data_IF_884464503104
#
_entry.id   IF_884464503104
#
_cell.length_a   1.000
_cell.length_b   1.000
_cell.length_c   1.000
_cell.angle_alpha   90.00
_cell.angle_beta   90.00
_cell.angle_gamma   90.00
#
_symmetry.space_group_name_H-M   'P 1'
#
loop_
_entity.id
_entity.type
_entity.pdbx_description
1 polymer ?
#
# COMPACT_ATOMS: atom_id res chain seq x y z
N UNK A 1 -7.38 23.59 10.15
CA UNK A 1 -8.24 23.83 11.72
C UNK A 1 -8.13 24.58 12.12
N UNK A 2 -8.48 25.38 12.94
CA UNK A 2 -9.19 26.88 13.82
C UNK A 2 -8.05 26.15 15.02
N UNK A 3 -7.53 27.03 16.09
CA UNK A 3 -7.66 26.27 17.47
C UNK A 3 -8.49 26.02 18.30
N UNK A 4 -9.86 26.43 18.05
CA UNK A 4 -11.11 26.12 19.08
C UNK A 4 -11.73 24.91 18.17
N UNK A 5 -11.84 24.65 17.22
CA UNK A 5 -12.11 23.14 16.36
C UNK A 5 -10.85 22.12 17.05
N UNK A 6 -9.77 22.42 17.10
CA UNK A 6 -9.00 21.53 17.25
C UNK A 6 -8.89 21.64 18.74
N UNK A 7 -9.01 22.19 19.63
CA UNK A 7 -9.32 22.26 20.95
C UNK A 7 -10.57 21.23 21.10
N UNK A 8 -11.59 21.24 20.52
CA UNK A 8 -13.08 20.71 20.93
C UNK A 8 -12.43 18.89 20.33
N UNK A 9 -11.70 18.46 19.09
CA UNK A 9 -11.64 17.78 18.34
C UNK A 9 -10.77 16.71 19.29
N UNK A 10 -9.46 17.88 20.02
CA UNK A 10 -8.78 16.84 21.31
C UNK A 10 -9.53 16.28 22.15
N UNK A 11 -10.69 16.95 23.39
CA UNK A 11 -11.56 16.80 24.12
C UNK A 11 -12.31 15.45 23.41
N UNK A 12 -13.04 15.15 22.66
CA UNK A 12 -13.45 14.09 22.04
C UNK A 12 -12.46 12.77 21.56
N UNK A 13 -11.68 13.38 21.25
CA UNK A 13 -10.79 12.31 20.89
C UNK A 13 -9.97 11.50 22.87
N UNK A 14 -9.71 12.07 23.56
CA UNK A 14 -9.43 12.17 24.73
C UNK A 14 -10.72 11.35 25.57
N UNK A 15 -11.97 11.73 25.33
CA UNK A 15 -13.13 10.55 25.86
C UNK A 15 -13.23 9.54 25.17
N UNK A 16 -12.70 9.15 24.24
CA UNK A 16 -12.67 8.03 23.42
C UNK A 16 -12.27 6.81 24.01
N UNK A 17 -12.68 5.55 24.64
CA UNK A 17 -12.13 4.36 25.42
C UNK A 17 -11.29 3.36 24.71
N UNK A 18 -11.35 3.52 22.76
CA UNK A 18 -10.56 2.34 22.51
C UNK A 18 -9.85 3.59 21.17
N UNK A 19 -8.47 2.69 20.58
CA UNK A 19 -7.88 3.86 19.72
C UNK A 19 -8.99 3.17 18.47
N UNK A 20 -9.80 1.89 18.04
CA UNK A 20 -10.51 2.13 16.96
C UNK A 20 -11.49 3.64 16.97
N UNK A 21 -12.14 3.80 18.09
CA UNK A 21 -13.06 4.80 18.22
C UNK A 21 -12.42 5.86 18.07
N UNK A 22 -11.12 6.46 19.04
CA UNK A 22 -10.04 7.44 18.40
C UNK A 22 -10.16 8.13 17.23
N UNK A 23 -9.83 7.30 15.98
CA UNK A 23 -9.60 7.37 14.77
C UNK A 23 -11.07 7.23 14.37
N UNK A 24 -11.77 6.92 14.91
CA UNK A 24 -13.55 7.38 14.38
C UNK A 24 -13.24 8.01 14.38
N UNK A 25 -13.59 9.24 15.39
CA UNK A 25 -13.37 10.45 15.53
C UNK A 25 -12.64 11.75 14.89
N UNK A 26 -11.52 11.07 14.52
CA UNK A 26 -9.88 11.83 14.07
C UNK A 26 -10.62 11.92 11.96
N UNK A 27 -11.20 10.86 12.26
CA UNK A 27 -12.25 10.72 10.44
C UNK A 27 -13.08 11.27 10.28
N UNK A 28 -14.43 11.43 11.24
CA UNK A 28 -15.11 12.55 10.91
C UNK A 28 -14.78 13.83 11.22
N UNK A 29 -13.45 14.42 11.88
CA UNK A 29 -13.28 15.76 11.84
C UNK A 29 -13.12 16.44 10.27
N UNK A 30 -13.68 18.15 10.28
CA UNK A 30 -13.33 18.80 8.83
C UNK A 30 -12.38 19.48 9.41
N UNK A 31 -11.58 19.92 7.95
CA UNK A 31 -10.39 20.79 8.08
C UNK A 31 -8.60 20.27 7.54
N UNK A 32 -8.20 20.95 7.45
CA UNK A 32 -6.91 20.62 7.31
C UNK A 32 -5.87 20.89 8.66
N UNK A 33 -4.91 20.16 8.33
CA UNK A 33 -3.84 19.74 10.06
C UNK A 33 -2.72 20.41 9.83
N UNK A 34 -2.05 21.17 10.60
CA UNK A 34 -0.64 21.26 10.30
C UNK A 34 0.12 20.75 11.12
N UNK A 35 1.74 20.36 10.70
CA UNK A 35 2.45 19.69 11.49
C UNK A 35 2.53 19.44 12.61
N UNK A 36 2.32 20.97 13.69
CA UNK A 36 2.23 21.01 15.26
C UNK A 36 0.94 19.79 15.51
N UNK A 37 -0.44 20.20 14.68
CA UNK A 37 -1.80 19.87 15.29
C UNK A 37 -1.17 18.13 15.32
N UNK A 38 -0.61 17.78 13.87
CA UNK A 38 -0.31 16.21 13.86
C UNK A 38 0.72 15.76 14.95
N UNK A 39 1.88 16.03 15.38
CA UNK A 39 2.46 15.93 16.35
C UNK A 39 2.06 15.87 17.89
N UNK A 40 0.77 16.97 18.15
CA UNK A 40 -0.37 17.07 19.11
C UNK A 40 -1.32 15.70 19.21
N UNK A 41 -1.94 15.23 17.81
CA UNK A 41 -2.73 14.23 17.92
C UNK A 41 -1.62 12.90 17.91
N UNK A 42 -0.39 12.82 17.97
CA UNK A 42 0.18 11.84 18.58
C UNK A 42 0.13 10.86 19.90
N UNK A 43 0.54 12.47 20.39
CA UNK A 43 0.33 11.99 21.84
C UNK A 43 -0.99 11.71 22.45
N UNK A 44 -1.69 11.95 21.50
CA UNK A 44 -3.43 11.34 22.18
C UNK A 44 -3.53 9.68 22.02
N UNK A 45 -2.56 9.35 21.29
CA UNK A 45 -2.60 7.57 20.29
C UNK A 45 -1.20 7.01 21.02
N UNK A 46 -1.60 6.40 22.38
CA UNK A 46 -0.31 6.09 22.86
C UNK A 46 0.19 4.47 22.57
N UNK A 47 -0.80 3.65 21.51
CA UNK A 47 -0.32 2.10 21.12
C UNK A 47 0.80 2.83 20.23
N UNK A 48 1.65 1.82 19.73
CA UNK A 48 3.07 1.51 19.05
C UNK A 48 2.41 1.57 17.77
N UNK A 49 2.62 2.18 16.39
CA UNK A 49 2.50 2.57 15.48
C UNK A 49 0.84 3.09 15.15
N UNK A 50 0.37 3.50 16.70
CA UNK A 50 -1.23 4.27 16.01
C UNK A 50 -0.56 5.85 15.22
N UNK A 51 0.39 6.22 15.10
CA UNK A 51 1.17 7.54 14.58
C UNK A 51 1.09 7.08 12.74
N UNK A 52 1.70 5.82 12.77
CA UNK A 52 1.37 5.81 10.99
C UNK A 52 -0.26 5.47 10.51
N UNK A 53 -0.99 5.66 10.88
CA UNK A 53 -2.96 5.38 11.46
C UNK A 53 -3.05 6.68 11.12
N UNK A 54 -2.74 7.58 12.28
CA UNK A 54 -3.18 8.58 12.15
C UNK A 54 -2.64 9.42 11.50
N UNK A 55 -1.35 10.02 10.94
CA UNK A 55 -1.21 10.19 9.73
C UNK A 55 -1.65 9.81 8.32
N UNK A 56 -1.73 8.10 8.22
CA UNK A 56 -2.42 8.15 6.86
C UNK A 56 -3.91 8.44 6.56
N UNK A 57 -4.56 8.62 8.11
CA UNK A 57 -6.55 9.02 7.60
C UNK A 57 -6.17 10.82 7.41
N UNK A 58 -4.99 11.24 7.86
CA UNK A 58 -5.03 12.81 7.81
C UNK A 58 -4.11 13.21 6.11
N UNK A 59 -3.63 11.91 5.54
CA UNK A 59 -2.56 12.82 4.31
C UNK A 59 -3.25 13.52 3.62
N UNK A 60 -4.48 13.30 3.48
CA UNK A 60 -5.27 14.35 2.33
C UNK A 60 -5.48 15.66 3.37
N UNK A 61 -5.63 15.84 4.22
CA UNK A 61 -5.73 16.90 5.01
C UNK A 61 -4.46 17.58 5.84
N UNK A 62 -3.30 17.39 5.45
CA UNK A 62 -2.39 17.76 5.41
C UNK A 62 -2.39 19.24 5.17
N UNK A 63 -1.61 20.26 6.14
CA UNK A 63 -1.40 21.60 4.96
C UNK A 63 -0.27 21.36 4.73
N UNK A 64 0.39 22.14 3.87
CA UNK A 64 1.96 21.74 3.66
C UNK A 64 3.03 22.72 4.80
N UNK A 65 4.27 22.22 4.78
CA UNK A 65 4.70 22.47 5.71
C UNK A 65 6.47 22.15 5.06
N UNK A 66 7.44 22.65 6.20
CA UNK A 66 8.71 22.68 5.83
C UNK A 66 9.27 21.75 6.05
N UNK A 67 10.49 21.20 5.66
CA UNK A 67 11.28 20.30 6.18
C UNK A 67 11.75 19.93 7.65
N UNK A 68 11.75 21.40 8.06
CA UNK A 68 11.88 21.62 9.55
C UNK A 68 10.62 21.32 10.33
N UNK A 69 9.65 21.33 9.83
CA UNK A 69 8.25 21.04 10.23
C UNK A 69 8.17 19.48 10.36
N UNK A 70 8.42 19.10 9.03
CA UNK A 70 8.22 17.41 9.31
C UNK A 70 9.49 16.64 9.97
N UNK A 71 10.80 17.56 9.83
CA UNK A 71 11.45 16.77 10.96
C UNK A 71 10.69 16.83 12.20
N UNK A 72 10.58 17.71 12.83
CA UNK A 72 9.70 17.67 14.20
C UNK A 72 8.30 16.83 14.23
N UNK A 73 7.87 16.48 13.34
CA UNK A 73 7.13 15.35 13.14
C UNK A 73 7.63 14.20 13.20
N UNK A 74 8.62 13.98 12.67
CA UNK A 74 9.67 12.50 12.46
C UNK A 74 10.09 12.59 14.00
N UNK A 75 10.57 13.08 14.94
CA UNK A 75 11.00 13.52 16.45
C UNK A 75 10.05 12.81 16.81
N UNK A 76 8.89 13.17 17.04
CA UNK A 76 7.55 12.69 17.55
C UNK A 76 7.09 11.23 17.51
N UNK A 77 8.03 10.39 16.83
CA UNK A 77 7.71 9.56 16.27
C UNK A 77 8.80 8.33 16.89
N UNK A 78 8.06 7.00 16.55
CA UNK A 78 9.01 5.73 16.63
C UNK A 78 9.98 5.75 15.61
N UNK A 79 11.63 5.46 16.25
CA UNK A 79 12.09 5.13 14.50
C UNK A 79 11.96 4.00 13.51
N UNK A 80 11.16 2.81 14.13
CA UNK A 80 10.49 1.61 12.64
C UNK A 80 9.51 2.52 12.50
N UNK A 81 9.09 3.94 12.59
CA UNK A 81 7.69 3.91 11.74
C UNK A 81 8.13 5.80 11.10
N UNK A 82 9.03 6.44 11.32
CA UNK A 82 9.78 7.39 10.59
C UNK A 82 9.95 7.07 8.84
N UNK A 83 9.91 6.15 8.79
CA UNK A 83 10.02 5.88 7.22
C UNK A 83 8.58 5.58 6.55
N UNK A 84 7.74 5.31 7.54
CA UNK A 84 6.40 5.45 6.69
C UNK A 84 5.36 6.69 6.76
N UNK A 85 6.28 7.25 7.86
CA UNK A 85 5.44 8.44 8.18
C UNK A 85 6.12 9.60 7.23
N UNK A 86 7.24 9.19 6.93
CA UNK A 86 7.97 10.73 6.05
C UNK A 86 7.15 9.80 4.43
N UNK A 87 7.16 9.06 4.27
CA UNK A 87 6.22 8.97 2.74
C UNK A 87 5.01 9.24 3.14
N UNK A 88 4.39 9.34 3.75
CA UNK A 88 2.86 9.88 4.02
C UNK A 88 3.22 11.49 3.94
N UNK A 89 3.92 11.89 4.72
CA UNK A 89 3.90 13.72 4.96
C UNK A 89 4.67 14.24 3.91
N UNK A 90 5.54 13.35 3.00
CA UNK A 90 6.83 14.09 1.69
C UNK A 90 5.63 14.81 0.43
N UNK A 91 4.60 14.36 0.51
CA UNK A 91 3.25 15.25 -0.19
C UNK A 91 3.12 16.48 -0.26
N UNK A 92 3.49 16.91 1.43
CA UNK A 92 3.29 18.21 2.02
C UNK A 92 4.13 18.87 2.27
N UNK A 93 5.89 18.25 2.02
CA UNK A 93 6.90 18.95 2.35
C UNK A 93 7.10 19.70 1.22
N UNK A 94 7.04 21.22 0.89
CA UNK A 94 7.34 22.46 0.02
C UNK A 94 8.69 22.99 -0.55
N UNK A 95 9.54 22.42 0.63
CA UNK A 95 11.53 22.82 0.56
C UNK A 95 12.01 21.90 0.45
N UNK A 96 11.63 20.90 0.10
CA UNK A 96 12.36 19.70 -0.36
C UNK A 96 14.04 19.94 -0.68
N UNK A 97 14.37 20.34 -1.24
CA UNK A 97 15.26 20.78 -2.23
C UNK A 97 16.43 21.58 -1.03
N UNK A 98 15.71 22.58 -0.25
CA UNK A 98 16.77 23.52 0.44
C UNK A 98 16.48 22.90 1.75
N UNK A 99 15.63 22.43 2.63
CA UNK A 99 15.43 21.90 3.84
C UNK A 99 16.05 20.29 4.45
N UNK A 100 16.25 19.70 3.24
CA UNK A 100 16.87 18.20 3.62
C UNK A 100 17.69 17.96 4.60
N UNK A 101 18.21 18.91 4.62
CA UNK A 101 19.17 18.27 5.73
C UNK A 101 18.55 18.09 7.32
N UNK A 102 17.30 19.18 7.62
CA UNK A 102 16.43 18.83 8.51
C UNK A 102 16.27 17.55 9.04
N UNK A 103 15.68 17.12 7.68
CA UNK A 103 15.44 15.51 7.63
C UNK A 103 16.50 14.13 7.66
N UNK A 104 17.23 14.47 7.07
CA UNK A 104 18.58 13.83 6.98
C UNK A 104 18.97 13.32 8.46
N UNK A 105 19.17 14.57 9.19
CA UNK A 105 19.70 14.57 10.67
C UNK A 105 18.57 13.43 11.52
N UNK A 106 17.45 13.23 10.70
CA UNK A 106 16.15 12.31 11.88
C UNK A 106 16.57 10.78 11.54
N UNK A 107 17.61 10.38 10.81
CA UNK A 107 17.63 8.92 10.49
C UNK A 107 19.40 9.13 10.79
N UNK A 108 20.10 7.36 11.04
CA UNK A 108 21.20 7.19 11.75
C UNK A 108 21.93 6.57 11.16
N UNK A 109 21.14 5.86 9.65
CA UNK A 109 21.46 4.87 8.94
C UNK A 109 21.81 5.67 7.56
N UNK A 110 23.20 5.74 6.45
CA UNK A 110 23.57 6.68 5.36
C UNK A 110 22.76 5.72 4.28
N UNK A 111 21.61 4.17 4.46
CA UNK A 111 20.82 3.88 3.66
C UNK A 111 19.72 4.55 3.65
N UNK A 112 19.12 4.19 5.20
CA UNK A 112 17.99 5.49 5.20
C UNK A 112 17.97 6.80 5.01
N UNK A 113 19.18 7.79 5.23
CA UNK A 113 19.19 8.71 4.60
C UNK A 113 19.25 9.09 2.95
N UNK A 114 20.03 8.33 2.45
CA UNK A 114 19.83 8.09 0.89
C UNK A 114 18.06 8.08 0.60
N UNK A 115 17.03 7.05 1.15
CA UNK A 115 16.05 6.92 0.97
C UNK A 115 14.77 7.82 1.05
N UNK A 116 15.46 8.42 2.28
CA UNK A 116 14.38 9.98 2.95
C UNK A 116 14.47 10.72 1.63
N UNK A 117 15.97 10.92 1.20
CA UNK A 117 16.08 11.84 0.28
C UNK A 117 15.62 11.68 -0.77
N UNK A 118 15.56 10.70 -1.73
CA UNK A 118 14.61 9.74 -2.74
C UNK A 118 13.37 10.40 -3.10
N UNK A 119 12.87 9.99 -1.77
CA UNK A 119 11.09 9.72 -1.18
C UNK A 119 10.74 11.81 -1.61
N UNK A 120 11.26 12.46 -0.92
CA UNK A 120 11.62 13.67 -0.91
C UNK A 120 11.61 14.49 -2.30
N UNK A 121 12.64 14.12 -3.38
CA UNK A 121 13.08 14.69 -4.14
C UNK A 121 11.89 14.26 -5.68
N UNK A 122 10.87 12.68 -4.64
CA UNK A 122 9.96 12.32 -6.10
C UNK A 122 8.91 13.25 -6.03
N UNK A 123 8.48 13.29 -4.44
CA UNK A 123 7.08 14.30 -3.96
C UNK A 123 7.05 15.58 -4.52
N UNK A 124 8.24 16.42 -4.43
CA UNK A 124 8.52 17.57 -5.18
C UNK A 124 8.18 17.73 -6.96
N UNK A 125 9.03 16.29 -7.39
CA UNK A 125 8.64 16.38 -9.11
C UNK A 125 7.03 15.99 -9.34
N UNK A 126 6.93 15.02 -8.51
CA UNK A 126 4.68 14.70 -8.86
C UNK A 126 4.59 16.04 -8.71
N UNK A 127 4.64 17.36 -7.79
CA UNK A 127 3.88 18.34 -7.55
C UNK A 127 3.95 19.24 -8.83
N UNK A 128 5.10 19.31 -9.67
CA UNK A 128 5.72 20.07 -10.72
C UNK A 128 5.02 19.36 -11.58
N UNK A 129 4.88 17.79 -12.11
CA UNK A 129 4.44 17.58 -13.08
C UNK A 129 2.45 17.69 -12.93
N UNK A 130 1.91 17.69 -12.31
CA UNK A 130 0.42 18.10 -11.57
C UNK A 130 0.17 19.56 -12.07
N UNK A 131 1.27 20.34 -12.88
CA UNK A 131 0.52 21.71 -12.79
C UNK A 131 0.54 21.71 -14.19
N UNK A 132 0.94 20.43 -15.13
CA UNK A 132 1.13 20.61 -16.73
C UNK A 132 0.19 19.59 -17.20
N UNK A 133 -0.71 19.35 -16.30
CA UNK A 133 -1.80 18.27 -17.22
C UNK A 133 -2.94 18.48 -16.98
N UNK A 134 -3.38 19.65 -16.79
CA UNK A 134 -5.16 20.07 -16.95
C UNK A 134 -5.68 21.01 -18.29
N UNK A 135 -4.76 21.11 -19.38
CA UNK A 135 -5.34 21.26 -20.73
C UNK A 135 -4.83 19.89 -21.83
N UNK A 136 -5.35 19.04 -21.86
CA UNK A 136 -6.20 18.57 -23.02
C UNK A 136 -6.96 16.80 -23.16
N UNK A 137 -7.87 17.22 -23.64
CA UNK A 137 -8.72 16.58 -24.26
C UNK A 137 -9.18 15.15 -24.20
N UNK A 138 -10.50 15.81 -23.61
CA UNK A 138 -12.15 15.27 -24.24
C UNK A 138 -12.11 14.28 -25.38
N UNK A 139 -12.11 12.73 -25.48
CA UNK A 139 -12.65 11.93 -26.40
C UNK A 139 -12.29 10.59 -26.05
N UNK A 140 -13.41 9.66 -26.99
CA UNK A 140 -14.47 8.66 -26.30
C UNK A 140 -14.10 7.11 -27.18
N UNK A 141 -15.16 6.42 -26.54
CA UNK A 141 -15.54 5.16 -26.66
C UNK A 141 -14.86 3.50 -26.59
N UNK A 142 -14.88 2.97 -25.80
CA UNK A 142 -14.29 1.79 -25.22
C UNK A 142 -14.80 0.68 -26.54
N UNK A 143 -14.58 0.47 -27.35
CA UNK A 143 -14.81 -1.15 -28.18
C UNK A 143 -14.28 -2.20 -27.79
N UNK A 144 -15.09 -3.15 -27.91
CA UNK A 144 -14.99 -4.34 -27.20
C UNK A 144 -13.68 -5.41 -27.86
N UNK A 145 -12.74 -5.63 -27.29
CA UNK A 145 -12.05 -6.95 -27.11
C UNK A 145 -11.92 -7.73 -26.73
N UNK A 146 -12.33 -9.10 -27.47
CA UNK A 146 -12.20 -10.50 -27.44
C UNK A 146 -10.25 -10.76 -26.89
N UNK A 147 -10.52 -11.23 -25.76
CA UNK A 147 -8.60 -11.42 -25.49
C UNK A 147 -8.52 -12.86 -25.84
N UNK A 148 -7.62 -12.95 -26.83
CA UNK A 148 -6.73 -13.93 -26.76
C UNK A 148 -5.73 -13.86 -25.83
N UNK A 149 -5.95 -14.90 -25.04
CA UNK A 149 -4.88 -15.48 -23.59
C UNK A 149 -3.37 -15.83 -24.01
N UNK A 150 -2.91 -15.37 -24.99
CA UNK A 150 -1.38 -15.38 -24.61
C UNK A 150 -0.72 -15.14 -23.41
N UNK A 151 0.35 -15.70 -22.69
CA UNK A 151 0.76 -15.40 -21.30
C UNK A 151 1.61 -14.48 -21.71
N UNK A 152 2.31 -14.12 -20.27
CA UNK A 152 3.62 -13.06 -20.30
C UNK A 152 4.72 -14.09 -20.94
N UNK A 153 5.55 -13.67 -21.88
CA UNK A 153 6.85 -14.56 -22.30
C UNK A 153 7.93 -14.07 -21.39
N UNK A 154 9.01 -15.31 -20.86
CA UNK A 154 9.78 -15.17 -19.92
C UNK A 154 10.34 -13.57 -20.58
N UNK A 155 10.65 -13.80 -22.01
CA UNK A 155 12.00 -12.32 -21.73
C UNK A 155 10.99 -10.76 -21.39
N UNK A 156 9.83 -11.08 -21.77
CA UNK A 156 9.17 -9.45 -21.43
C UNK A 156 9.37 -9.70 -19.63
N UNK A 157 8.83 -10.82 -19.15
CA UNK A 157 8.71 -10.74 -17.95
C UNK A 157 9.79 -10.49 -17.08
N UNK A 158 10.77 -10.55 -17.66
CA UNK A 158 12.35 -10.77 -16.97
C UNK A 158 12.78 -8.96 -17.35
N UNK A 159 12.10 -8.63 -18.18
CA UNK A 159 12.46 -6.87 -18.43
C UNK A 159 11.48 -6.19 -17.39
N UNK A 160 10.11 -6.73 -16.87
CA UNK A 160 9.32 -6.50 -16.10
C UNK A 160 9.90 -6.63 -14.81
N UNK A 161 10.42 -7.78 -14.80
CA UNK A 161 11.21 -7.82 -13.22
C UNK A 161 11.94 -7.16 -12.48
N UNK A 162 12.94 -6.71 -13.76
CA UNK A 162 14.10 -5.90 -13.97
C UNK A 162 13.89 -4.68 -13.41
N UNK A 163 12.62 -4.17 -13.78
CA UNK A 163 11.78 -2.67 -13.60
C UNK A 163 11.12 -2.68 -11.97
N UNK A 164 10.70 -3.98 -11.74
CA UNK A 164 10.02 -4.15 -10.22
C UNK A 164 11.29 -4.25 -9.07
N UNK A 165 12.19 -4.57 -9.29
CA UNK A 165 13.44 -5.16 -8.69
C UNK A 165 14.12 -3.43 -8.35
N UNK A 166 14.38 -2.84 -9.65
CA UNK A 166 14.70 -1.15 -10.08
C UNK A 166 13.71 -0.27 -8.70
N UNK A 167 12.66 -0.58 -8.88
CA UNK A 167 11.20 0.00 -8.17
C UNK A 167 11.66 -0.07 -6.62
N UNK A 168 11.94 0.89 -6.05
CA UNK A 168 12.21 0.45 -4.32
C UNK A 168 10.59 0.68 -3.38
N UNK A 169 9.59 1.82 -3.96
CA UNK A 169 8.52 1.77 -3.29
C UNK A 169 7.47 0.54 -4.05
N UNK A 170 6.11 0.43 -3.19
CA UNK A 170 4.95 -0.22 -3.66
C UNK A 170 4.39 0.52 -4.64
N UNK A 171 3.90 2.01 -4.69
CA UNK A 171 3.46 2.69 -5.25
C UNK A 171 3.89 2.74 -6.92
N UNK A 172 5.19 2.89 -6.90
CA UNK A 172 6.28 2.64 -8.36
C UNK A 172 6.14 0.90 -8.96
N UNK A 173 6.31 0.09 -8.08
CA UNK A 173 6.07 -1.59 -8.34
C UNK A 173 4.50 -1.38 -9.16
N UNK A 174 3.68 -1.08 -8.52
CA UNK A 174 2.25 -1.23 -8.65
C UNK A 174 1.58 -0.60 -10.31
N UNK A 175 2.49 0.44 -9.81
CA UNK A 175 2.28 1.24 -11.61
C UNK A 175 3.08 0.64 -12.52
N UNK A 176 4.46 0.32 -12.49
CA UNK A 176 5.18 -0.63 -12.69
C UNK A 176 4.65 -1.84 -13.72
N UNK A 177 3.90 -2.62 -12.34
CA UNK A 177 2.51 -3.77 -12.26
C UNK A 177 1.39 -3.03 -14.04
N UNK A 178 1.14 -2.12 -12.78
CA UNK A 178 -0.37 -1.47 -13.66
C UNK A 178 -0.14 -1.11 -15.51
N UNK A 179 1.33 -1.01 -15.73
CA UNK A 179 1.16 -0.44 -16.86
C UNK A 179 1.96 -1.74 -18.20
N UNK A 180 2.54 -3.03 -17.14
CA UNK A 180 2.43 -4.19 -17.95
C UNK A 180 1.59 -4.04 -18.68
N UNK A 181 2.12 -5.27 -20.12
CA UNK A 181 0.93 -6.21 -20.51
C UNK A 181 1.07 -7.22 -20.74
N UNK A 182 0.08 -8.45 -20.91
CA UNK A 182 0.16 -9.14 -21.01
C UNK A 182 -0.62 -10.29 -19.60
N UNK A 183 -1.13 -11.38 -19.61
CA UNK A 183 -1.44 -12.23 -18.19
C UNK A 183 -0.19 -12.74 -17.43
N UNK A 184 -0.13 -12.94 -16.32
CA UNK A 184 0.77 -14.25 -15.14
C UNK A 184 0.44 -15.24 -14.90
N UNK A 185 1.22 -16.08 -15.07
CA UNK A 185 1.35 -16.86 -14.84
C UNK A 185 1.22 -17.05 -12.84
N UNK A 186 1.03 -18.40 -12.70
CA UNK A 186 1.61 -18.78 -10.75
C UNK A 186 2.83 -18.34 -10.43
N UNK A 187 3.78 -18.84 -11.74
CA UNK A 187 4.91 -18.92 -11.65
C UNK A 187 5.76 -17.02 -10.83
N UNK A 188 5.42 -16.68 -12.00
CA UNK A 188 5.53 -14.95 -12.28
C UNK A 188 5.08 -14.33 -11.41
N UNK A 189 3.59 -14.83 -10.75
CA UNK A 189 3.26 -14.30 -9.56
C UNK A 189 3.82 -14.15 -8.24
N UNK A 190 4.39 -15.60 -8.21
CA UNK A 190 5.53 -15.77 -7.13
C UNK A 190 6.52 -14.84 -7.19
N UNK A 191 7.50 -14.95 -8.40
CA UNK A 191 8.37 -13.61 -8.67
C UNK A 191 8.09 -12.61 -8.36
N UNK A 192 7.50 -11.88 -8.71
CA UNK A 192 6.88 -10.51 -8.22
C UNK A 192 6.68 -10.49 -6.93
N UNK A 193 5.80 -11.20 -6.36
CA UNK A 193 5.60 -10.86 -4.93
C UNK A 193 7.48 -11.09 -3.79
N UNK A 194 8.18 -12.17 -4.56
CA UNK A 194 9.82 -11.76 -4.33
C UNK A 194 10.42 -10.13 -4.33
N UNK A 195 9.98 -9.25 -5.47
CA UNK A 195 10.05 -8.36 -5.21
C UNK A 195 9.54 -6.92 -4.61
N UNK A 196 8.45 -7.14 -3.90
CA UNK A 196 7.79 -6.46 -2.87
C UNK A 196 8.49 -6.35 -1.55
N UNK A 197 8.95 -4.72 -1.53
CA UNK A 197 9.66 -4.58 -0.09
C UNK A 197 8.54 -4.91 1.53
N UNK A 198 7.70 -5.20 1.58
CA UNK A 198 6.99 -5.36 2.70
C UNK A 198 6.10 -6.34 2.82
N UNK A 199 5.84 -7.01 4.16
CA UNK A 199 4.78 -8.23 4.26
C UNK A 199 3.37 -7.42 4.00
N UNK A 200 2.91 -8.20 3.41
CA UNK A 200 1.18 -7.71 2.76
C UNK A 200 1.00 -6.86 1.90
N UNK A 201 1.72 -6.31 1.23
CA UNK A 201 1.95 -6.26 -0.07
C UNK A 201 1.76 -6.52 -1.63
N UNK A 202 1.78 -7.69 -1.22
CA UNK A 202 1.35 -9.11 -2.01
C UNK A 202 -0.33 -8.92 -2.80
N UNK A 203 -0.90 -8.51 -1.52
CA UNK A 203 -3.07 -8.66 -1.67
C UNK A 203 -2.61 -7.14 -2.33
N UNK A 204 -1.63 -6.19 -2.62
CA UNK A 204 -2.12 -4.93 -3.41
C UNK A 204 -1.69 -5.39 -4.86
N UNK A 205 -0.65 -5.96 -4.37
CA UNK A 205 0.15 -6.05 -6.40
C UNK A 205 -0.61 -7.54 -6.69
N UNK A 206 -1.39 -8.19 -6.40
CA UNK A 206 -2.49 -9.30 -6.49
C UNK A 206 -3.70 -8.78 -7.04
N UNK A 207 -4.19 -7.47 -6.41
CA UNK A 207 -5.71 -6.90 -6.78
C UNK A 207 -4.80 -6.23 -8.20
N UNK A 208 -4.09 -5.64 -8.30
CA UNK A 208 -3.42 -4.63 -9.56
C UNK A 208 -3.61 -5.80 -10.87
N UNK A 209 -3.34 -7.45 -10.63
CA UNK A 209 -2.78 -8.72 -11.45
C UNK A 209 -4.33 -9.13 -11.72
N UNK A 210 -5.33 -9.21 -10.84
CA UNK A 210 -6.24 -10.09 -10.54
C UNK A 210 -7.50 -9.84 -11.85
N UNK A 211 -7.59 -9.11 -12.71
CA UNK A 211 -7.70 -9.33 -14.17
C UNK A 211 -6.94 -10.07 -15.32
N UNK A 212 -5.80 -10.33 -15.30
CA UNK A 212 -4.83 -10.74 -15.74
C UNK A 212 -3.70 -11.49 -15.20
N UNK A 213 -4.60 -12.44 -14.17
CA UNK A 213 -4.13 -13.90 -13.95
C UNK A 213 -4.40 -15.15 -14.71
N UNK A 214 -3.55 -15.78 -15.20
CA UNK A 214 -3.56 -16.94 -16.32
C UNK A 214 -4.61 -17.96 -15.32
N UNK A 215 -5.36 -18.88 -15.63
CA UNK A 215 -5.78 -20.31 -15.36
C UNK A 215 -4.47 -20.64 -14.66
N UNK A 216 -4.65 -21.45 -13.05
CA UNK A 216 -4.01 -22.41 -12.78
C UNK A 216 -4.79 -23.35 -12.33
N UNK A 217 -3.57 -24.50 -11.86
CA UNK A 217 -3.99 -25.32 -10.53
C UNK A 217 -4.52 -25.31 -9.00
N UNK A 218 -4.34 -26.24 -8.49
CA UNK A 218 -4.52 -25.67 -6.97
C UNK A 218 -3.39 -26.13 -6.30
N UNK A 219 -1.96 -26.89 -7.14
CA UNK A 219 -0.98 -27.20 -6.69
C UNK A 219 -0.55 -25.46 -7.09
N UNK A 220 0.07 -25.10 -8.25
CA UNK A 220 -0.33 -23.69 -8.68
C UNK A 220 -0.32 -22.40 -7.52
N UNK A 221 -1.65 -22.68 -7.03
CA UNK A 221 -2.21 -21.54 -6.08
C UNK A 221 -1.68 -21.97 -4.89
N UNK A 222 -1.28 -23.07 -4.23
CA UNK A 222 -0.59 -23.45 -3.44
C UNK A 222 0.60 -22.72 -2.96
N UNK A 223 1.26 -22.90 -4.36
CA UNK A 223 2.80 -21.80 -4.51
C UNK A 223 2.46 -20.42 -4.11
N UNK A 224 1.48 -20.15 -4.64
CA UNK A 224 1.11 -18.48 -4.37
C UNK A 224 0.81 -18.08 -3.02
N UNK A 225 -0.09 -18.88 -2.55
CA UNK A 225 -0.36 -19.12 -0.86
C UNK A 225 0.46 -18.91 0.02
N UNK A 226 2.00 -19.59 -0.28
CA UNK A 226 2.98 -20.46 0.19
C UNK A 226 3.90 -19.18 0.33
N UNK A 227 3.84 -17.94 -1.04
CA UNK A 227 4.48 -16.66 -0.71
C UNK A 227 4.07 -16.10 -0.27
N UNK A 228 2.58 -15.93 0.60
CA UNK A 228 2.49 -15.10 1.91
C UNK A 228 2.39 -15.29 2.86
N UNK A 229 2.29 -14.45 4.11
CA UNK A 229 2.26 -14.43 5.15
C UNK A 229 0.64 -15.58 5.87
N UNK A 230 0.44 -16.49 6.74
CA UNK A 230 -0.40 -17.30 7.21
C UNK A 230 -2.16 -16.14 7.04
N UNK A 231 -1.61 -15.06 7.93
CA UNK A 231 -2.55 -14.17 8.42
C UNK A 231 -3.40 -13.96 6.81
N UNK A 232 -3.05 -13.83 5.69
CA UNK A 232 -3.28 -13.47 4.23
C UNK A 232 -3.62 -14.29 3.45
N UNK A 233 -3.65 -15.30 3.86
CA UNK A 233 -3.42 -16.60 2.88
C UNK A 233 -5.16 -17.06 2.55
N UNK A 234 -5.84 -16.34 3.47
CA UNK A 234 -7.49 -16.31 2.84
C UNK A 234 -7.94 -15.34 2.04
N UNK A 235 -7.22 -14.13 2.34
CA UNK A 235 -7.30 -13.21 1.50
C UNK A 235 -6.98 -12.99 -0.19
N UNK A 236 -5.68 -13.80 -0.02
CA UNK A 236 -5.30 -14.25 -1.41
C UNK A 236 -6.16 -15.10 -2.08
N UNK A 237 -6.60 -16.23 -1.21
CA UNK A 237 -7.64 -17.08 -1.91
C UNK A 237 -8.54 -16.94 -2.87
N UNK A 238 -9.34 -15.92 -1.85
CA UNK A 238 -10.72 -15.42 -2.04
C UNK A 238 -10.07 -14.36 -3.30
N UNK A 239 -9.22 -14.23 -4.06
CA UNK A 239 -8.66 -13.40 -5.15
C UNK A 239 -8.72 -14.30 -5.81
N UNK A 240 -7.51 -14.97 -5.98
CA UNK A 240 -6.84 -16.10 -7.21
C UNK A 240 -8.01 -17.35 -7.30
N UNK A 241 -9.39 -18.06 -6.40
CA UNK A 241 -10.40 -18.77 -6.21
C UNK A 241 -11.24 -18.94 -7.83
N UNK A 242 -11.29 -17.46 -8.35
CA UNK A 242 -11.69 -18.00 -9.68
C UNK A 242 -11.21 -17.76 -10.94
N UNK A 243 -9.67 -18.28 -10.84
CA UNK A 243 -8.80 -18.59 -11.26
C UNK A 243 -8.24 -19.99 -11.36
N UNK A 244 -9.03 -20.84 -10.34
CA UNK A 244 -8.15 -22.23 -9.85
C UNK A 244 -9.23 -23.05 -11.18
N UNK A 245 -8.73 -23.83 -12.33
CA UNK A 245 -9.31 -24.88 -12.89
C UNK A 245 -9.99 -26.27 -12.08
N UNK A 246 -9.41 -26.57 -11.45
CA UNK A 246 -9.46 -27.91 -11.26
C UNK A 246 -9.68 -27.86 -9.37
N UNK A 247 -10.49 -26.47 -9.41
CA UNK A 247 -11.02 -26.15 -7.44
C UNK A 247 -11.89 -27.34 -7.25
N UNK A 248 -12.52 -28.39 -7.76
CA UNK A 248 -13.54 -28.98 -7.47
C UNK A 248 -12.71 -30.63 -6.52
N UNK A 249 -11.47 -30.68 -7.55
CA UNK A 249 -10.87 -32.19 -7.56
C UNK A 249 -9.28 -31.60 -6.64
N UNK A 250 -8.93 -30.58 -6.93
CA UNK A 250 -7.39 -30.32 -6.18
C UNK A 250 -8.03 -29.61 -4.45
N UNK A 251 -9.37 -29.51 -4.13
CA UNK A 251 -9.37 -28.70 -3.25
C UNK A 251 -8.53 -29.06 -1.89
N UNK A 252 -8.67 -30.38 -1.35
CA UNK A 252 -7.60 -30.59 -0.48
C UNK A 252 -6.37 -30.30 -0.49
N UNK A 253 -5.73 -30.16 -1.58
CA UNK A 253 -4.45 -29.66 -1.49
C UNK A 253 -4.23 -27.75 -1.02
N UNK A 254 -5.48 -26.84 -1.11
CA UNK A 254 -5.85 -25.45 -0.54
C UNK A 254 -5.98 -26.23 0.93
N UNK A 255 -6.99 -26.89 1.06
CA UNK A 255 -7.20 -27.34 2.68
C UNK A 255 -6.20 -27.33 3.55
N UNK A 256 -5.02 -28.46 3.41
CA UNK A 256 -3.99 -28.62 4.19
C UNK A 256 -3.04 -27.11 4.40
N UNK A 257 -2.99 -27.05 3.85
CA UNK A 257 -2.40 -25.31 3.79
C UNK A 257 -2.80 -24.61 5.14
N UNK A 258 -3.87 -24.84 5.13
CA UNK A 258 -4.82 -24.27 6.97
C UNK A 258 -4.65 -25.09 7.87
N UNK A 259 -4.14 -25.13 9.07
CA UNK A 259 -4.23 -25.82 10.21
C UNK A 259 -5.98 -26.39 11.11
N UNK A 260 -6.37 -24.87 11.05
CA UNK A 260 -7.27 -24.27 11.76
C UNK A 260 -8.61 -24.98 11.10
N UNK A 261 -9.49 -26.14 11.97
CA UNK A 261 -10.94 -26.21 11.40
C UNK A 261 -11.92 -24.74 10.79
N UNK A 262 -11.92 -23.80 11.76
CA UNK A 262 -12.30 -22.68 11.41
C UNK A 262 -11.83 -21.77 10.26
N UNK A 263 -10.83 -22.06 9.43
CA UNK A 263 -10.37 -21.80 8.63
C UNK A 263 -10.65 -22.54 6.98
N UNK A 264 -10.40 -24.08 7.33
CA UNK A 264 -10.87 -24.78 6.78
C UNK A 264 -12.32 -24.45 5.86
N UNK A 265 -12.91 -24.48 6.94
CA UNK A 265 -14.66 -23.76 6.57
C UNK A 265 -14.57 -22.77 5.72
N UNK A 266 -13.89 -21.58 6.01
CA UNK A 266 -14.00 -20.56 5.41
C UNK A 266 -13.28 -20.58 3.66
N UNK A 267 -12.08 -21.91 3.79
CA UNK A 267 -11.94 -22.10 2.38
C UNK A 267 -13.38 -22.56 1.60
N UNK A 268 -13.52 -23.39 2.35
CA UNK A 268 -15.06 -24.49 1.20
C UNK A 268 -15.87 -23.19 0.95
N UNK A 269 -15.95 -22.33 1.96
CA UNK A 269 -16.70 -20.92 1.48
C UNK A 269 -16.58 -20.50 0.48
N UNK A 270 -15.04 -20.14 0.68
CA UNK A 270 -14.57 -19.05 -0.49
C UNK A 270 -14.79 -20.22 -1.91
N UNK A 271 -14.59 -21.65 -2.23
CA UNK A 271 -13.96 -22.49 -2.84
C UNK A 271 -15.88 -22.35 -3.51
N UNK A 272 -16.49 -22.72 -2.80
CA UNK A 272 -18.18 -22.93 -3.06
C UNK A 272 -18.89 -21.26 -3.47
N UNK A 273 -18.26 -20.18 -2.91
CA UNK A 273 -18.42 -18.95 -3.91
C UNK A 273 -17.71 -19.00 -5.52
N UNK A 274 -16.39 -19.09 -5.44
CA UNK A 274 -15.89 -19.21 -6.93
C UNK A 274 -16.25 -20.42 -7.56
N UNK A 275 -16.90 -21.76 -7.34
CA UNK A 275 -16.40 -22.83 -7.46
C UNK A 275 -18.14 -23.49 -8.43
N UNK A 276 -18.85 -22.06 -8.91
CA UNK A 276 -19.96 -22.49 -9.42
C UNK A 276 -19.92 -22.26 -11.22
#
# INVERSE_FOLDING_TARGET
MDATGFKQLQRQIEQATSSKDKLSVLSSSHGNFSANQLVILFQLFPQIHDEVKVTQNLKSRLCPMTCAEAADVLEAVSYSDKMQILEIISRSVTDATSGFKHIEDQFNSPPDKSMAREMLTRANENHTATARERDDLRGPAAASRTQRTDGMDERNFSQLEQKLKSALFIEDKLAVLSQSRGSFSADQVFRVFQTLPQVHDEIKALRTLQGRLCPMTCAEAVGVLEAVPYSDKLKVLDIIASKISDIRTGVEYIEDIFTYSSEKAKVREIISKHGL
#
